data_IF_833685271174
#
_entry.id   IF_833685271174
#
_cell.length_a   1.000
_cell.length_b   1.000
_cell.length_c   1.000
_cell.angle_alpha   90.00
_cell.angle_beta   90.00
_cell.angle_gamma   90.00
#
_symmetry.space_group_name_H-M   'P 1'
#
loop_
_entity.id
_entity.type
_entity.pdbx_description
1 polymer ?
#
# COMPACT_ATOMS: atom_id res chain seq x y z
N UNK A 1 -2.33 6.21 10.66
CA UNK A 1 -2.69 4.82 11.48
C UNK A 1 -1.39 3.75 11.27
N UNK A 2 -0.29 4.02 11.84
CA UNK A 2 0.99 3.03 11.90
C UNK A 2 0.84 2.17 12.86
N UNK A 3 0.04 2.32 13.91
CA UNK A 3 0.02 1.59 15.08
C UNK A 3 -1.69 0.34 14.98
N UNK A 4 -1.73 0.20 14.01
CA UNK A 4 -2.47 -1.29 13.91
C UNK A 4 -2.34 -1.93 12.74
N UNK A 5 -1.48 -3.31 13.13
CA UNK A 5 -1.21 -4.33 12.33
C UNK A 5 -2.03 -4.72 11.63
N UNK A 6 -1.95 -4.98 10.54
CA UNK A 6 -3.41 -5.26 9.46
C UNK A 6 -3.65 -6.62 9.76
N UNK A 7 -3.23 -7.37 10.84
CA UNK A 7 -3.75 -8.88 11.58
C UNK A 7 -5.36 -8.31 12.25
N UNK A 8 -5.05 -7.21 12.86
CA UNK A 8 -5.94 -6.53 13.58
C UNK A 8 -6.99 -5.82 13.01
N UNK A 9 -6.68 -4.69 12.58
CA UNK A 9 -7.98 -4.38 11.43
C UNK A 9 -8.76 -5.13 10.30
N UNK A 10 -8.23 -6.25 10.30
CA UNK A 10 -9.13 -7.14 9.69
C UNK A 10 -10.40 -8.21 10.43
N UNK A 11 -9.54 -8.66 11.65
CA UNK A 11 -10.15 -9.52 12.56
C UNK A 11 -11.32 -9.18 13.16
N UNK A 12 -11.99 -7.95 13.22
CA UNK A 12 -13.32 -7.22 13.79
C UNK A 12 -13.94 -6.60 12.23
N UNK A 13 -15.15 -7.48 11.94
CA UNK A 13 -15.79 -6.80 11.08
C UNK A 13 -16.70 -5.49 11.14
N UNK A 14 -16.34 -5.15 10.21
CA UNK A 14 -16.94 -3.52 10.07
C UNK A 14 -15.59 -2.78 10.42
N UNK A 15 -14.65 -2.88 11.28
CA UNK A 15 -13.50 -1.86 11.82
C UNK A 15 -12.90 -1.30 10.94
N UNK A 16 -12.35 -2.10 9.84
CA UNK A 16 -11.80 -0.99 8.46
C UNK A 16 -12.53 0.16 7.82
N UNK A 17 -14.17 -0.30 8.00
CA UNK A 17 -14.66 1.02 7.24
C UNK A 17 -14.85 2.21 8.33
N UNK A 18 -15.27 1.86 9.44
CA UNK A 18 -14.77 2.85 10.60
C UNK A 18 -13.51 3.27 10.34
N UNK A 19 -12.01 2.60 10.54
CA UNK A 19 -10.97 3.56 10.17
C UNK A 19 -11.22 4.38 8.66
N UNK A 20 -11.50 4.00 7.85
CA UNK A 20 -11.09 4.72 6.88
C UNK A 20 -12.31 6.12 6.80
N UNK A 21 -13.24 5.98 7.09
CA UNK A 21 -14.09 7.10 8.00
C UNK A 21 -13.27 8.24 8.30
N UNK A 22 -13.15 7.62 9.51
CA UNK A 22 -12.37 8.31 10.24
C UNK A 22 -10.76 9.27 10.04
N UNK A 23 -9.99 8.32 9.19
CA UNK A 23 -8.83 8.61 8.34
C UNK A 23 -9.29 9.83 6.88
N UNK A 24 -10.75 9.97 6.62
CA UNK A 24 -11.14 10.85 5.58
C UNK A 24 -11.39 12.00 6.43
N UNK A 25 -11.94 11.73 7.78
CA UNK A 25 -12.14 13.23 8.23
C UNK A 25 -11.33 14.39 8.59
N UNK A 26 -10.14 12.91 9.38
CA UNK A 26 -8.84 13.82 9.45
C UNK A 26 -8.11 13.97 8.30
N UNK A 27 -7.86 13.72 7.26
CA UNK A 27 -7.42 14.62 6.22
C UNK A 27 -7.76 15.78 5.72
N UNK A 28 -9.43 15.59 6.24
CA UNK A 28 -10.18 16.89 5.88
C UNK A 28 -9.39 17.86 7.00
N UNK A 29 -9.80 17.68 8.01
CA UNK A 29 -10.04 18.46 9.03
C UNK A 29 -8.17 19.21 9.71
N UNK A 30 -7.40 18.22 9.17
CA UNK A 30 -6.54 18.50 9.69
C UNK A 30 -5.41 18.65 8.32
N UNK A 31 -5.19 18.51 7.41
CA UNK A 31 -4.14 18.60 5.77
C UNK A 31 -4.95 19.39 4.99
N UNK A 32 -5.89 18.55 4.71
CA UNK A 32 -7.17 20.00 3.16
C UNK A 32 -7.05 21.26 4.00
N UNK A 33 -7.61 21.57 4.43
CA UNK A 33 -7.62 22.67 5.31
C UNK A 33 -6.79 23.88 5.70
N UNK A 34 -5.32 23.45 5.98
CA UNK A 34 -4.32 23.41 5.92
C UNK A 34 -3.55 24.10 4.44
N UNK A 35 -4.04 23.13 3.01
CA UNK A 35 -3.25 23.58 2.36
C UNK A 35 -3.56 24.10 1.17
N UNK A 36 -3.23 24.63 -0.11
CA UNK A 36 -3.85 25.16 -1.48
C UNK A 36 -4.62 23.90 -2.04
N UNK A 37 -5.53 24.26 -2.69
CA UNK A 37 -6.74 23.55 -3.56
C UNK A 37 -5.30 22.46 -4.53
N UNK A 38 -4.41 23.07 -5.10
CA UNK A 38 -3.64 21.97 -5.88
C UNK A 38 -2.90 21.06 -5.26
N UNK A 39 -2.12 21.40 -4.18
CA UNK A 39 -1.79 20.52 -2.92
C UNK A 39 -2.73 19.50 -2.90
N UNK A 40 -3.82 19.81 -2.17
CA UNK A 40 -4.65 18.95 -1.78
C UNK A 40 -6.01 17.83 -3.08
N UNK A 41 -5.69 18.23 -4.11
CA UNK A 41 -5.65 17.32 -5.26
C UNK A 41 -4.57 16.18 -5.63
N UNK A 42 -2.92 16.98 -5.54
CA UNK A 42 -2.22 16.10 -5.51
C UNK A 42 -1.77 15.02 -4.21
N UNK A 43 -2.34 15.52 -2.93
CA UNK A 43 -2.28 14.37 -1.69
C UNK A 43 -3.47 13.48 -1.89
N UNK A 44 -4.53 13.94 -2.37
CA UNK A 44 -5.99 12.87 -2.88
C UNK A 44 -5.43 12.01 -3.94
N UNK A 45 -4.68 12.36 -5.32
CA UNK A 45 -4.12 11.53 -6.29
C UNK A 45 -2.78 10.40 -5.47
N UNK A 46 -2.19 11.28 -4.20
CA UNK A 46 -1.30 9.61 -4.08
C UNK A 46 -1.72 8.90 -2.95
N UNK A 47 -2.88 9.23 -1.51
CA UNK A 47 -3.43 8.80 -0.56
C UNK A 47 -4.68 8.33 -0.97
N UNK A 48 -5.80 8.52 -2.05
CA UNK A 48 -6.66 7.79 -1.87
C UNK A 48 -6.60 6.54 -3.24
N UNK A 49 -7.03 5.54 -2.63
CA UNK A 49 -6.91 4.57 -3.46
C UNK A 49 -5.37 3.86 -3.91
N UNK A 50 -4.53 4.15 -2.75
CA UNK A 50 -3.51 4.27 -2.86
C UNK A 50 -2.80 2.78 -3.60
N UNK A 51 -3.13 1.85 -3.54
CA UNK A 51 -3.18 0.22 -4.03
C UNK A 51 -3.88 0.08 -5.82
N UNK A 52 -4.73 1.06 -5.71
CA UNK A 52 -4.74 0.88 -7.30
C UNK A 52 -3.55 1.41 -8.89
N UNK A 53 -3.82 0.53 -9.09
CA UNK A 53 -2.63 1.59 -10.35
C UNK A 53 -3.90 2.49 -11.28
N UNK A 54 -2.90 3.37 -11.34
CA UNK A 54 -3.34 4.52 -11.80
C UNK A 54 -2.74 5.90 -12.65
N UNK A 55 -2.93 6.55 -13.68
CA UNK A 55 -2.60 7.64 -14.32
C UNK A 55 -3.07 8.84 -14.39
N UNK A 56 -2.75 9.78 -15.22
CA UNK A 56 -3.55 11.10 -15.39
C UNK A 56 -3.01 11.04 -16.87
N UNK A 57 -4.14 11.49 -17.86
CA UNK A 57 -4.20 11.66 -19.06
C UNK A 57 -3.52 12.94 -19.32
N UNK A 58 -3.57 13.25 -20.60
CA UNK A 58 -3.32 14.68 -21.03
C UNK A 58 -3.98 15.65 -20.57
N UNK A 59 -5.64 15.47 -20.53
CA UNK A 59 -6.11 16.43 -19.59
C UNK A 59 -6.66 16.66 -18.29
N UNK A 60 -5.49 15.73 -17.15
CA UNK A 60 -4.94 15.54 -15.89
C UNK A 60 -6.17 14.44 -15.51
N UNK A 61 -6.96 14.02 -16.34
CA UNK A 61 -8.29 12.91 -15.74
C UNK A 61 -7.70 11.86 -14.99
N UNK A 62 -8.00 11.32 -14.02
CA UNK A 62 -7.55 10.22 -13.60
C UNK A 62 -8.09 8.87 -14.31
N UNK A 63 -7.21 8.04 -14.96
CA UNK A 63 -7.56 6.78 -15.21
C UNK A 63 -6.98 5.84 -14.19
N UNK A 64 -7.48 4.65 -14.25
CA UNK A 64 -6.97 3.57 -13.39
C UNK A 64 -7.03 2.24 -14.37
N UNK A 65 -5.97 1.41 -14.30
CA UNK A 65 -5.83 0.65 -15.31
C UNK A 65 -6.13 -0.61 -14.74
N UNK A 66 -6.14 -1.73 -14.92
CA UNK A 66 -6.57 -3.12 -14.69
C UNK A 66 -5.68 -3.68 -13.95
N UNK A 67 -4.22 -3.76 -14.41
CA UNK A 67 -3.22 -4.28 -13.80
C UNK A 67 -2.19 -3.58 -14.00
N UNK A 68 -0.85 -4.04 -13.43
CA UNK A 68 0.77 -3.13 -14.13
C UNK A 68 0.79 -3.75 -15.45
N UNK A 69 0.55 -4.52 -16.36
CA UNK A 69 0.86 -4.66 -17.31
C UNK A 69 0.54 -3.62 -18.30
N UNK A 70 -1.16 -3.24 -18.63
CA UNK A 70 -1.86 -2.35 -18.87
C UNK A 70 -0.81 -1.37 -18.20
N UNK A 71 -0.88 -0.60 -17.01
CA UNK A 71 -0.14 0.61 -17.15
C UNK A 71 1.11 0.80 -17.62
N UNK A 72 2.19 -0.22 -17.73
CA UNK A 72 3.07 0.07 -18.13
C UNK A 72 3.31 -0.24 -19.85
N UNK A 73 2.31 -1.16 -20.29
CA UNK A 73 1.95 -1.10 -21.84
C UNK A 73 1.50 -0.07 -22.33
N UNK A 74 0.41 0.97 -21.75
CA UNK A 74 0.14 2.22 -22.17
C UNK A 74 0.61 3.80 -21.49
N UNK A 75 0.86 3.59 -20.43
CA UNK A 75 1.34 4.48 -19.68
C UNK A 75 2.64 5.06 -18.91
N UNK A 76 3.57 4.41 -19.26
CA UNK A 76 5.27 4.66 -19.40
C UNK A 76 5.70 5.62 -19.73
N UNK A 77 5.34 6.57 -19.37
CA UNK A 77 5.65 8.14 -19.56
C UNK A 77 5.85 9.25 -18.40
N UNK A 78 6.77 9.68 -18.54
CA UNK A 78 6.56 10.68 -17.00
C UNK A 78 5.20 11.70 -17.45
N UNK A 79 5.13 11.93 -18.82
CA UNK A 79 3.65 13.12 -18.71
C UNK A 79 2.02 12.15 -17.91
N UNK A 80 2.31 10.73 -17.71
CA UNK A 80 1.24 10.57 -17.44
C UNK A 80 1.02 10.08 -16.06
N UNK A 81 1.92 10.79 -15.46
CA UNK A 81 2.44 10.39 -13.69
C UNK A 81 1.87 9.27 -13.07
N UNK A 82 2.17 8.21 -13.79
CA UNK A 82 2.05 6.72 -12.91
C UNK A 82 1.99 6.28 -11.69
N UNK A 83 1.12 5.38 -11.34
CA UNK A 83 1.32 4.86 -10.19
C UNK A 83 1.21 3.28 -10.02
N UNK A 84 1.85 2.53 -9.60
CA UNK A 84 1.84 1.24 -9.68
C UNK A 84 1.44 0.61 -8.35
N UNK A 85 -0.19 0.71 -8.09
CA UNK A 85 -0.24 0.58 -6.63
C UNK A 85 -0.20 -0.93 -6.45
N UNK A 86 -0.52 -1.69 -7.41
CA UNK A 86 -0.11 -3.29 -6.98
C UNK A 86 1.56 -3.07 -6.38
N UNK A 87 2.77 -2.77 -6.80
CA UNK A 87 3.78 -2.57 -6.04
C UNK A 87 3.69 -2.19 -5.40
N UNK A 88 3.05 -1.33 -5.33
CA UNK A 88 2.80 -0.28 -3.84
C UNK A 88 2.46 -1.00 -2.37
N UNK A 89 1.42 -1.94 -3.07
CA UNK A 89 0.92 -2.98 -2.23
C UNK A 89 1.50 -3.93 -1.51
N UNK A 90 2.82 -4.57 -2.93
CA UNK A 90 4.01 -5.25 -2.56
C UNK A 90 4.71 -5.21 -0.84
N UNK A 91 5.09 -3.71 -1.58
CA UNK A 91 5.77 -2.77 -0.80
C UNK A 91 5.62 -2.62 0.70
N UNK A 92 4.39 -2.59 0.71
CA UNK A 92 3.52 -2.40 2.36
C UNK A 92 3.55 -3.60 3.00
N UNK A 93 3.18 -4.35 2.38
CA UNK A 93 3.21 -5.92 2.92
C UNK A 93 4.80 -5.97 3.27
N UNK A 94 6.10 -5.96 2.16
CA UNK A 94 7.55 -6.10 2.68
C UNK A 94 7.83 -5.37 3.66
N UNK A 95 7.34 -3.88 3.84
CA UNK A 95 7.94 -3.17 5.22
C UNK A 95 7.27 -4.12 6.61
N UNK A 96 5.72 -4.29 6.46
CA UNK A 96 5.46 -4.57 7.81
C UNK A 96 6.09 -6.47 8.39
N UNK A 97 6.43 -6.92 7.25
CA UNK A 97 7.04 -8.72 7.37
C UNK A 97 8.12 -8.12 8.06
N UNK A 98 9.59 -6.90 7.26
CA UNK A 98 10.24 -6.78 7.99
C UNK A 98 10.70 -6.29 9.11
N UNK A 99 9.78 -5.26 9.50
CA UNK A 99 9.23 -4.31 11.01
C UNK A 99 9.04 -5.88 11.97
N UNK A 100 8.41 -6.75 11.43
CA UNK A 100 8.04 -7.89 12.41
C UNK A 100 9.27 -9.31 12.37
N UNK A 101 9.61 -8.97 11.29
CA UNK A 101 10.82 -10.16 11.35
C UNK A 101 11.94 -9.40 12.38
N UNK A 102 12.62 -8.11 12.30
CA UNK A 102 13.29 -7.25 12.98
C UNK A 102 13.08 -7.11 14.85
N UNK A 103 11.47 -7.19 14.88
CA UNK A 103 10.96 -7.06 16.29
C UNK A 103 11.50 -8.39 17.08
N UNK A 104 11.00 -9.60 16.26
CA UNK A 104 11.21 -11.22 16.86
C UNK A 104 12.88 -11.11 16.79
N UNK A 105 13.71 -10.65 16.00
CA UNK A 105 15.53 -11.10 16.18
C UNK A 105 15.65 -10.33 17.52
N UNK A 106 15.10 -9.41 17.74
CA UNK A 106 15.83 -8.45 19.06
C UNK A 106 15.13 -9.17 20.17
N UNK A 107 14.16 -10.09 19.98
CA UNK A 107 13.41 -11.13 21.17
C UNK A 107 12.07 -10.43 21.59
N UNK A 108 11.20 -9.24 20.81
CA UNK A 108 10.10 -8.57 20.68
C UNK A 108 9.34 -9.69 20.09
N UNK A 109 8.37 -10.88 21.18
CA UNK A 109 7.49 -11.40 20.56
C UNK A 109 6.16 -11.63 21.15
N UNK A 110 5.05 -11.98 20.15
CA UNK A 110 3.80 -12.44 20.50
C UNK A 110 3.36 -13.28 19.61
N UNK A 111 2.34 -13.74 19.99
CA UNK A 111 1.17 -15.13 18.65
C UNK A 111 1.35 -14.36 18.02
N UNK A 112 0.70 -13.09 17.94
CA UNK A 112 0.20 -12.51 16.62
C UNK A 112 0.89 -11.73 15.82
N UNK A 113 1.96 -11.39 16.20
CA UNK A 113 3.78 -10.82 15.29
C UNK A 113 4.28 -12.11 14.70
N UNK A 114 4.09 -13.07 15.21
CA UNK A 114 4.83 -14.45 14.74
C UNK A 114 3.79 -15.11 13.78
N UNK A 115 2.54 -15.38 14.01
CA UNK A 115 1.66 -15.54 12.65
C UNK A 115 1.46 -14.40 11.96
N UNK A 116 1.86 -12.93 12.04
CA UNK A 116 1.74 -11.78 11.10
C UNK A 116 2.88 -12.24 9.90
N UNK A 117 4.18 -12.85 10.29
CA UNK A 117 5.04 -12.48 9.86
C UNK A 117 5.11 -13.65 8.67
N UNK A 118 4.82 -15.10 9.53
CA UNK A 118 4.36 -16.30 8.52
C UNK A 118 3.43 -15.89 7.31
N UNK A 119 2.23 -15.59 7.84
CA UNK A 119 0.91 -15.02 6.76
C UNK A 119 1.54 -14.10 5.65
N UNK A 120 2.21 -13.28 6.02
CA UNK A 120 2.65 -12.07 5.15
C UNK A 120 3.82 -13.19 3.97
N UNK A 121 4.68 -13.77 4.96
CA UNK A 121 5.73 -14.70 3.89
C UNK A 121 4.92 -15.85 3.26
N UNK A 122 3.74 -16.15 3.32
CA UNK A 122 2.99 -17.20 2.98
C UNK A 122 2.05 -16.87 1.72
N UNK A 123 1.76 -15.26 1.89
CA UNK A 123 1.15 -14.66 0.85
C UNK A 123 1.81 -14.29 -0.40
N UNK A 124 3.02 -13.31 0.33
CA UNK A 124 3.99 -12.78 -0.97
C UNK A 124 5.08 -13.82 -1.29
N UNK A 125 5.40 -15.01 -0.82
CA UNK A 125 6.39 -16.02 -1.16
C UNK A 125 6.49 -15.85 -2.76
N UNK A 126 5.55 -16.37 -3.09
CA UNK A 126 5.39 -16.45 -5.07
C UNK A 126 5.00 -14.96 -5.51
N UNK A 127 4.85 -14.19 -5.15
CA UNK A 127 4.21 -12.85 -5.73
C UNK A 127 5.65 -12.32 -6.64
N UNK A 128 5.16 -12.39 -8.15
CA UNK A 128 5.77 -12.05 -9.48
C UNK A 128 5.25 -10.60 -9.86
N UNK A 129 5.57 -9.65 -10.85
CA UNK A 129 5.40 -8.37 -11.02
C UNK A 129 6.07 -8.25 -12.30
N UNK A 130 5.37 -8.48 -13.60
CA UNK A 130 5.99 -8.39 -14.89
C UNK A 130 6.99 -9.32 -14.71
N UNK A 131 7.40 -10.10 -14.68
CA UNK A 131 8.55 -11.15 -14.50
C UNK A 131 9.68 -10.68 -13.95
N UNK A 132 9.68 -9.64 -12.61
CA UNK A 132 10.22 -9.26 -11.38
C UNK A 132 9.76 -10.04 -10.27
N UNK A 133 10.51 -11.08 -9.63
CA UNK A 133 10.47 -12.18 -8.28
C UNK A 133 10.05 -11.78 -7.05
N UNK A 134 9.19 -10.46 -7.00
CA UNK A 134 9.31 -9.62 -5.85
C UNK A 134 9.52 -10.62 -4.62
N UNK A 135 8.78 -12.18 -4.42
CA UNK A 135 8.86 -12.95 -3.51
C UNK A 135 9.95 -13.06 -2.96
N UNK A 136 11.21 -13.39 -3.81
CA UNK A 136 12.16 -13.77 -3.22
C UNK A 136 12.91 -12.46 -2.15
N UNK A 137 11.94 -11.43 -2.37
CA UNK A 137 12.53 -10.34 -1.06
C UNK A 137 12.07 -10.94 0.33
N UNK A 138 11.33 -11.71 0.21
CA UNK A 138 10.61 -12.52 1.34
C UNK A 138 11.27 -13.59 1.84
N UNK A 139 11.49 -14.42 0.74
CA UNK A 139 12.06 -15.91 1.05
C UNK A 139 13.80 -16.22 1.96
N UNK A 140 14.39 -14.56 1.37
CA UNK A 140 15.32 -14.31 1.39
C UNK A 140 15.90 -13.95 2.47
N UNK A 141 15.20 -13.37 3.72
CA UNK A 141 14.95 -12.36 4.63
C UNK A 141 15.23 -13.38 6.57
N UNK A 142 16.53 -13.23 6.82
CA UNK A 142 16.27 -14.15 7.72
C UNK A 142 16.67 -13.62 9.21
#
# INVERSE_FOLDING_TARGET
>A
TRDIITPIKQSVAGLDHCIKEIEKKEMQNKVYSFVSLGVQEDLKYFTENEFKNRCKDKSHKIIFTKDAEELFTLYNSDEYLGVCGELLKVCDHLSAFLEAQISLSHGISSYDLIQGAKNLLELRSQTELLDLDLGKLFRDFK
#
